data_IF_753364357734
#
_entry.id   IF_753364357734
#
_cell.length_a   1.000
_cell.length_b   1.000
_cell.length_c   1.000
_cell.angle_alpha   90.00
_cell.angle_beta   90.00
_cell.angle_gamma   90.00
#
_symmetry.space_group_name_H-M   'P 1'
#
loop_
_entity.id
_entity.type
_entity.pdbx_description
1 polymer ?
#
# COMPACT_ATOMS: atom_id res chain seq x y z
N UNK A 1 12.32 -3.19 -1.23
CA UNK A 1 12.17 -2.05 -1.51
C UNK A 1 12.87 -0.28 -1.92
N UNK A 2 13.82 -0.55 -0.38
CA UNK A 2 14.62 1.09 -0.86
C UNK A 2 15.46 1.03 -1.86
N UNK A 3 16.53 0.10 -1.62
CA UNK A 3 16.88 -0.05 -3.45
C UNK A 3 16.22 0.39 -4.69
N UNK A 4 15.16 -0.33 -5.20
CA UNK A 4 14.45 0.31 -6.29
C UNK A 4 13.69 1.62 -6.10
N UNK A 5 12.92 1.83 -5.23
CA UNK A 5 12.57 3.39 -5.02
C UNK A 5 13.65 4.38 -4.78
N UNK A 6 15.04 4.62 -4.29
CA UNK A 6 15.97 5.00 -4.75
C UNK A 6 16.36 5.41 -6.37
N UNK A 7 16.52 3.84 -6.71
CA UNK A 7 16.42 4.15 -8.16
C UNK A 7 15.20 4.59 -9.30
N UNK A 8 14.13 4.27 -8.90
CA UNK A 8 12.98 5.08 -9.43
C UNK A 8 12.87 6.65 -9.28
N UNK A 9 13.44 7.34 -7.59
CA UNK A 9 13.25 8.44 -7.48
C UNK A 9 14.25 8.86 -8.24
N UNK A 10 15.58 8.62 -8.34
CA UNK A 10 16.68 10.00 -9.03
C UNK A 10 16.10 9.61 -10.57
N UNK A 11 15.77 8.53 -10.96
CA UNK A 11 15.40 8.52 -12.75
C UNK A 11 14.32 9.42 -12.46
N UNK A 12 13.10 10.27 -11.87
CA UNK A 12 12.71 10.96 -12.15
C UNK A 12 12.97 12.59 -11.88
N UNK A 13 14.15 12.55 -11.23
CA UNK A 13 14.71 13.50 -10.90
C UNK A 13 14.95 13.79 -9.34
N UNK A 14 14.66 13.16 -8.79
CA UNK A 14 14.97 13.56 -7.12
C UNK A 14 15.66 13.62 -6.68
N UNK A 15 16.32 14.29 -5.67
CA UNK A 15 17.38 13.93 -4.55
C UNK A 15 17.43 13.19 -3.56
N UNK A 16 18.45 12.04 -3.67
CA UNK A 16 18.00 11.15 -2.26
C UNK A 16 18.90 11.97 -1.56
N UNK A 17 18.74 12.52 -0.07
CA UNK A 17 19.49 13.00 0.74
C UNK A 17 20.32 12.17 1.71
N UNK A 18 18.97 10.86 2.43
CA UNK A 18 19.39 10.20 3.32
C UNK A 18 18.52 9.22 2.89
N UNK A 19 19.61 8.08 3.25
CA UNK A 19 19.01 7.02 3.06
C UNK A 19 19.41 6.32 4.63
N UNK A 20 18.05 5.58 5.51
CA UNK A 20 18.02 4.83 6.74
C UNK A 20 17.88 3.34 6.32
N UNK A 21 18.89 2.91 6.51
CA UNK A 21 18.76 0.88 6.50
C UNK A 21 19.86 0.46 7.65
N UNK A 22 19.46 -0.24 8.85
CA UNK A 22 20.45 -1.09 9.69
C UNK A 22 21.23 -1.92 8.63
N UNK A 23 21.45 -1.98 7.16
CA UNK A 23 22.29 -2.93 6.76
C UNK A 23 23.15 -1.89 5.94
N UNK A 24 23.16 -0.84 6.06
CA UNK A 24 23.61 -0.07 5.14
C UNK A 24 24.10 0.92 5.87
N UNK A 25 23.80 1.62 7.61
CA UNK A 25 24.19 2.31 8.43
C UNK A 25 24.70 1.67 9.64
N UNK A 26 24.56 0.13 9.66
CA UNK A 26 24.61 -0.61 11.02
C UNK A 26 26.53 -0.04 11.52
N UNK A 27 27.40 0.27 10.11
CA UNK A 27 28.99 0.34 10.72
C UNK A 27 29.02 1.70 10.48
N UNK A 28 28.59 3.10 10.28
CA UNK A 28 29.04 4.43 10.13
C UNK A 28 27.91 5.23 11.28
N UNK A 29 26.51 5.07 11.73
CA UNK A 29 25.77 5.66 12.27
C UNK A 29 24.75 4.73 12.83
N UNK A 30 24.28 5.06 14.39
CA UNK A 30 22.72 4.13 15.01
C UNK A 30 21.75 5.27 13.74
N UNK A 31 20.61 4.15 13.64
CA UNK A 31 19.52 4.66 13.17
C UNK A 31 18.98 5.80 13.56
N UNK A 32 19.24 5.89 15.06
CA UNK A 32 18.54 6.92 15.47
C UNK A 32 19.31 7.89 15.36
N UNK A 33 20.48 8.30 15.05
CA UNK A 33 21.20 9.68 14.61
C UNK A 33 21.00 9.96 13.24
N UNK A 34 20.98 8.60 12.06
CA UNK A 34 20.40 8.87 10.60
C UNK A 34 19.59 9.88 10.64
N UNK A 35 18.09 9.67 11.67
CA UNK A 35 16.43 10.14 11.19
C UNK A 35 17.12 11.37 12.12
N UNK A 36 17.46 12.08 13.43
CA UNK A 36 17.98 12.75 13.96
C UNK A 36 18.92 14.03 13.07
N UNK A 37 19.43 13.45 12.04
CA UNK A 37 20.33 14.54 11.15
C UNK A 37 19.74 15.52 10.44
N UNK A 38 20.53 16.40 9.94
CA UNK A 38 19.85 17.32 9.33
C UNK A 38 19.78 16.86 7.96
N UNK A 39 20.77 16.56 7.19
CA UNK A 39 19.78 15.50 5.99
C UNK A 39 18.58 15.09 5.85
N UNK A 40 18.27 14.46 7.05
CA UNK A 40 17.01 14.15 7.20
C UNK A 40 15.85 14.58 7.69
N UNK A 41 16.19 15.83 8.42
CA UNK A 41 15.25 17.09 8.53
C UNK A 41 15.03 18.30 7.03
N UNK A 42 16.15 18.00 6.10
CA UNK A 42 15.92 18.59 4.69
C UNK A 42 15.39 18.02 3.70
N UNK A 43 14.78 16.70 3.97
CA UNK A 43 14.09 16.02 3.03
C UNK A 43 12.62 16.32 3.18
N UNK A 44 11.95 16.79 1.74
CA UNK A 44 10.37 16.80 1.62
C UNK A 44 9.48 15.87 2.49
N UNK A 45 9.69 14.67 1.72
CA UNK A 45 9.11 12.99 2.27
C UNK A 45 10.14 12.18 2.18
N UNK A 46 9.78 11.73 3.73
CA UNK A 46 10.57 9.94 3.61
C UNK A 46 9.53 9.09 3.29
N UNK A 47 10.26 7.98 2.60
CA UNK A 47 9.24 6.66 2.24
C UNK A 47 9.66 5.92 2.84
N UNK A 48 8.61 4.93 3.45
CA UNK A 48 9.11 4.31 4.79
C UNK A 48 8.73 2.89 4.11
N UNK A 49 9.49 1.86 4.22
CA UNK A 49 9.84 0.50 3.82
C UNK A 49 10.56 -0.51 4.58
N UNK A 50 10.28 -0.69 6.05
CA UNK A 50 11.13 -1.41 6.70
C UNK A 50 9.89 -2.62 7.54
N UNK A 51 10.24 -2.97 8.88
CA UNK A 51 9.88 -3.81 9.51
C UNK A 51 8.33 -3.77 10.42
N UNK A 52 7.07 -4.67 10.64
CA UNK A 52 6.03 -4.34 11.22
C UNK A 52 6.53 -3.76 12.63
N UNK A 53 7.96 -4.28 13.26
CA UNK A 53 8.04 -4.07 14.43
C UNK A 53 9.19 -2.47 14.90
N UNK A 54 8.83 -2.06 13.80
CA UNK A 54 9.81 -0.94 13.44
C UNK A 54 8.66 0.61 12.97
N UNK A 55 8.10 -0.01 11.99
CA UNK A 55 7.30 1.00 10.95
C UNK A 55 6.62 2.15 11.93
N UNK A 56 6.22 2.04 13.02
CA UNK A 56 5.22 2.99 13.64
C UNK A 56 6.32 4.33 14.32
N UNK A 57 7.34 3.76 14.61
CA UNK A 57 8.70 4.33 15.61
C UNK A 57 9.04 5.78 14.56
N UNK A 58 9.28 4.85 12.84
CA UNK A 58 9.68 5.05 12.26
C UNK A 58 9.11 6.31 11.64
N UNK A 59 8.10 6.29 11.49
CA UNK A 59 6.61 7.35 10.94
C UNK A 59 6.99 8.43 12.36
N UNK A 60 6.45 7.93 13.66
CA UNK A 60 6.28 9.19 14.60
C UNK A 60 7.65 9.91 14.09
N UNK A 61 9.18 9.15 14.62
CA UNK A 61 10.03 9.92 14.37
C UNK A 61 10.39 10.89 13.02
N UNK A 62 9.66 10.47 12.57
CA UNK A 62 9.94 11.40 10.69
C UNK A 62 8.74 12.69 10.77
N UNK A 63 7.32 12.65 11.73
CA UNK A 63 6.86 13.58 11.15
C UNK A 63 6.92 14.42 12.87
N UNK A 64 7.99 13.91 13.80
CA UNK A 64 8.65 14.58 15.18
C UNK A 64 9.79 15.68 14.63
N UNK A 65 10.18 15.41 13.17
CA UNK A 65 11.38 16.30 12.34
C UNK A 65 10.85 17.36 11.58
N UNK A 66 9.02 16.98 11.42
CA UNK A 66 8.18 18.00 9.96
C UNK A 66 8.41 17.75 8.89
N UNK A 67 8.72 16.31 8.51
CA UNK A 67 9.10 15.45 7.14
C UNK A 67 7.45 14.41 7.15
N UNK A 68 6.87 14.60 6.17
CA UNK A 68 6.09 13.85 5.50
C UNK A 68 6.57 12.70 5.39
N UNK A 69 5.20 11.34 5.26
CA UNK A 69 6.05 9.93 5.76
C UNK A 69 5.12 9.11 4.23
N UNK A 70 5.80 8.19 3.50
CA UNK A 70 4.71 7.57 2.58
C UNK A 70 5.04 6.40 3.72
N UNK A 71 4.58 5.23 4.05
CA UNK A 71 4.73 4.12 4.69
C UNK A 71 3.91 2.88 3.98
N UNK A 72 4.85 1.79 3.59
CA UNK A 72 4.50 0.80 2.78
C UNK A 72 4.89 -0.47 3.41
N UNK A 73 4.91 -0.14 4.83
CA UNK A 73 5.60 -1.57 5.77
C UNK A 73 3.89 -1.76 6.36
N UNK A 74 3.25 -2.88 6.36
CA UNK A 74 2.27 -3.63 6.55
C UNK A 74 2.12 -4.48 8.05
N UNK A 75 1.06 -4.81 9.18
CA UNK A 75 1.19 -5.52 9.90
C UNK A 75 1.10 -4.71 11.05
N UNK A 76 1.52 -3.30 11.00
CA UNK A 76 1.64 -2.25 12.64
C UNK A 76 0.15 -1.94 12.78
N UNK A 77 0.12 -1.04 13.95
CA UNK A 77 -1.27 -0.29 14.31
C UNK A 77 -1.29 1.51 13.65
N UNK A 78 -1.64 0.89 12.61
CA UNK A 78 -2.07 2.30 11.64
C UNK A 78 -3.30 3.23 12.10
N UNK A 79 -4.00 2.53 12.45
CA UNK A 79 -5.49 3.08 12.80
C UNK A 79 -5.31 3.90 14.33
N UNK A 80 -4.45 3.30 15.16
CA UNK A 80 -3.91 3.66 16.46
C UNK A 80 -3.46 4.68 16.25
N UNK A 81 -2.40 5.03 15.30
CA UNK A 81 -1.48 5.97 15.29
C UNK A 81 -2.44 7.59 14.85
N UNK A 82 -3.18 6.86 13.39
CA UNK A 82 -3.93 7.90 12.65
C UNK A 82 -4.67 8.50 14.01
N UNK A 83 -5.64 7.73 14.89
CA UNK A 83 -6.40 8.09 16.03
C UNK A 83 -5.81 8.89 16.93
N UNK A 84 -4.67 8.79 17.41
CA UNK A 84 -3.89 9.37 18.46
C UNK A 84 -3.53 10.83 17.70
N UNK A 85 -2.81 11.31 16.53
CA UNK A 85 -2.13 12.02 16.10
C UNK A 85 -3.08 13.15 15.51
N UNK A 86 -4.33 12.60 14.78
CA UNK A 86 -5.80 13.59 14.30
C UNK A 86 -4.82 14.11 13.25
N UNK A 87 -5.34 15.29 12.81
CA UNK A 87 -4.82 16.03 11.33
C UNK A 87 -3.88 17.15 11.53
N UNK A 88 -3.11 17.40 12.19
CA UNK A 88 -2.27 18.73 12.52
C UNK A 88 -0.72 17.96 12.63
N UNK A 89 -0.56 17.53 11.36
CA UNK A 89 0.90 16.58 11.79
C UNK A 89 1.55 17.06 10.01
N UNK A 90 2.71 17.01 9.44
CA UNK A 90 3.01 16.87 8.38
C UNK A 90 2.12 15.55 7.80
N UNK A 91 1.74 15.54 6.30
CA UNK A 91 1.57 14.72 5.10
C UNK A 91 1.56 12.76 5.24
N UNK A 92 0.85 12.26 5.90
CA UNK A 92 1.25 10.60 6.11
C UNK A 92 0.17 9.84 5.24
N UNK A 93 0.96 8.99 4.32
CA UNK A 93 0.09 8.13 3.65
C UNK A 93 0.47 6.84 3.79
N UNK A 94 -0.34 5.88 4.35
CA UNK A 94 -0.20 4.66 4.31
C UNK A 94 -1.28 3.69 2.93
N UNK A 95 -0.28 2.71 2.50
CA UNK A 95 -1.57 1.85 1.84
C UNK A 95 -0.67 0.42 1.88
N UNK A 96 -1.50 -0.44 2.36
CA UNK A 96 -1.35 -1.84 1.73
C UNK A 96 -0.19 -2.43 0.41
N UNK A 97 -0.45 -1.47 -0.59
CA UNK A 97 -0.47 -1.36 -1.80
C UNK A 97 -0.13 -0.09 -2.74
N UNK A 98 1.32 -0.30 -2.82
CA UNK A 98 1.53 1.27 -3.89
C UNK A 98 1.53 0.83 -5.21
N UNK A 99 1.35 -0.23 -5.92
CA UNK A 99 1.10 -0.22 -7.40
C UNK A 99 0.02 0.47 -7.88
N UNK A 100 0.27 1.77 -8.90
CA UNK A 100 -0.62 1.90 -9.53
C UNK A 100 -2.08 1.12 -10.06
N UNK A 101 -1.58 0.34 -10.84
CA UNK A 101 -2.34 -0.93 -11.23
C UNK A 101 -3.44 -1.46 -10.49
N UNK A 102 -2.92 -2.22 -9.29
CA UNK A 102 -3.75 -2.47 -8.09
C UNK A 102 -4.36 -1.34 -7.20
N UNK A 103 -4.19 -0.55 -7.42
CA UNK A 103 -5.13 0.73 -6.76
C UNK A 103 -6.33 1.35 -7.74
N UNK A 104 -5.91 1.00 -8.97
CA UNK A 104 -7.04 1.07 -10.22
C UNK A 104 -7.60 -0.34 -9.55
N UNK A 105 -7.06 -1.12 -9.77
CA UNK A 105 -8.03 -2.50 -9.49
C UNK A 105 -8.57 -2.29 -7.93
N UNK A 106 -8.68 -1.81 -6.96
CA UNK A 106 -9.18 -1.36 -5.89
C UNK A 106 -10.58 -0.19 -5.94
N UNK A 107 -10.41 0.75 -6.42
CA UNK A 107 -11.46 1.80 -7.44
C UNK A 107 -12.52 1.03 -8.39
N UNK A 108 -12.08 0.34 -8.99
CA UNK A 108 -12.94 -0.77 -10.44
C UNK A 108 -13.74 -1.71 -9.63
N UNK A 109 -13.48 -2.08 -8.93
CA UNK A 109 -13.85 -3.23 -8.21
C UNK A 109 -14.68 -2.74 -7.03
N UNK A 110 -14.43 -1.78 -6.31
CA UNK A 110 -15.74 -1.41 -5.76
C UNK A 110 -16.79 -0.35 -6.50
N UNK A 111 -16.67 0.33 -7.28
CA UNK A 111 -17.66 0.72 -8.43
C UNK A 111 -18.28 -0.40 -8.87
N UNK A 112 -17.56 -1.27 -9.58
CA UNK A 112 -18.14 -2.94 -10.37
C UNK A 112 -18.93 -3.39 -9.08
N UNK A 113 -18.88 -3.60 -7.48
CA UNK A 113 -19.71 -4.37 -6.61
C UNK A 113 -21.18 -3.06 -6.45
N UNK A 114 -20.64 -1.88 -6.97
CA UNK A 114 -21.88 -1.29 -6.35
C UNK A 114 -22.97 -1.45 -7.49
N UNK A 115 -22.76 -1.59 -8.52
CA UNK A 115 -23.25 -1.59 -10.06
C UNK A 115 -24.10 -2.93 -10.05
N UNK A 116 -23.22 -4.70 -10.04
CA UNK A 116 -23.89 -5.61 -9.47
C UNK A 116 -24.81 -5.97 -8.00
N UNK A 117 -24.53 -5.30 -7.07
CA UNK A 117 -25.58 -4.91 -6.04
C UNK A 117 -26.63 -4.74 -6.60
N UNK A 118 -26.90 -3.75 -7.46
CA UNK A 118 -27.96 -2.71 -8.08
C UNK A 118 -28.78 -3.93 -8.79
N UNK A 119 -27.78 -4.32 -9.58
CA UNK A 119 -28.76 -5.90 -10.19
C UNK A 119 -28.81 -6.83 -9.96
N UNK A 120 -28.16 -7.45 -8.79
CA UNK A 120 -28.22 -8.69 -8.03
C UNK A 120 -28.03 -9.76 -9.01
N UNK A 121 -27.81 -10.69 -8.64
CA UNK A 121 -27.53 -12.12 -9.44
C UNK A 121 -26.04 -12.33 -9.38
N UNK A 122 -25.36 -12.07 -9.39
CA UNK A 122 -23.82 -12.08 -9.30
C UNK A 122 -23.23 -12.61 -7.96
N UNK A 123 -22.14 -13.19 -7.83
CA UNK A 123 -21.55 -13.82 -6.80
C UNK A 123 -20.00 -13.58 -7.02
N UNK A 124 -19.40 -12.92 -5.88
CA UNK A 124 -17.56 -12.61 -5.99
C UNK A 124 -17.08 -14.25 -5.53
N UNK A 125 -15.98 -14.37 -6.04
CA UNK A 125 -14.63 -14.97 -5.78
C UNK A 125 -13.24 -14.09 -5.60
N UNK A 126 -12.40 -14.21 -5.19
CA UNK A 126 -10.98 -13.77 -5.14
C UNK A 126 -10.20 -14.72 -5.29
N UNK A 127 -9.26 -14.93 -6.29
CA UNK A 127 -7.98 -15.73 -6.30
C UNK A 127 -6.61 -14.85 -6.62
N UNK A 128 -6.03 -15.30 -5.50
CA UNK A 128 -4.76 -14.21 -5.29
C UNK A 128 -3.59 -15.54 -5.50
N UNK A 129 -2.58 -15.55 -6.25
CA UNK A 129 -1.09 -16.62 -6.74
C UNK A 129 -0.12 -15.29 -6.42
N UNK A 130 0.45 -15.89 -5.26
CA UNK A 130 1.67 -15.42 -5.13
C UNK A 130 3.25 -16.26 -5.09
N UNK A 131 4.70 -15.96 -4.91
CA UNK A 131 5.34 -16.82 -4.94
C UNK A 131 5.69 -17.20 -3.40
N UNK A 132 6.28 -18.71 -3.79
CA UNK A 132 6.12 -19.98 -2.38
C UNK A 132 6.94 -18.91 -1.02
N UNK A 133 7.43 -18.27 -1.13
CA UNK A 133 8.01 -17.45 0.16
C UNK A 133 7.21 -16.23 1.02
N UNK A 134 6.08 -16.27 0.14
CA UNK A 134 4.69 -15.12 0.79
C UNK A 134 4.38 -15.61 1.88
N UNK A 135 4.85 -15.49 3.13
CA UNK A 135 4.18 -15.63 4.60
C UNK A 135 2.10 -15.98 4.96
N UNK A 136 2.06 -14.70 4.82
CA UNK A 136 0.75 -13.94 4.24
C UNK A 136 -0.19 -15.29 3.90
N UNK A 137 -1.40 -15.66 4.02
CA UNK A 137 -2.65 -16.23 3.20
C UNK A 137 -4.14 -15.84 3.60
N UNK A 138 -4.71 -15.46 3.23
CA UNK A 138 -4.60 -14.79 2.34
C UNK A 138 -3.73 -12.95 2.22
N UNK A 139 -3.21 -13.06 0.87
CA UNK A 139 -2.28 -11.65 0.51
C UNK A 139 -3.66 -9.81 1.29
N UNK A 140 -2.74 -9.50 1.50
CA UNK A 140 -3.30 -7.99 2.39
C UNK A 140 -3.78 -7.26 1.38
N UNK A 141 -3.96 -7.58 -0.18
CA UNK A 141 -4.38 -6.67 -1.07
C UNK A 141 -5.59 -7.85 -1.71
N UNK A 142 -5.49 -8.96 -1.41
CA UNK A 142 -6.95 -10.01 -1.51
C UNK A 142 -8.05 -9.32 -0.33
N UNK A 143 -7.35 -9.19 0.92
CA UNK A 143 -8.42 -8.61 1.82
C UNK A 143 -8.59 -7.61 1.73
N UNK A 144 -8.02 -6.25 0.63
CA UNK A 144 -8.66 -5.00 0.42
C UNK A 144 -9.72 -5.04 -0.34
N UNK A 145 -9.12 -6.29 -1.61
CA UNK A 145 -10.21 -6.04 -2.26
C UNK A 145 -11.84 -6.60 -2.21
N UNK A 146 -11.82 -7.64 -1.04
CA UNK A 146 -12.62 -8.26 -0.19
C UNK A 146 -13.48 -7.00 0.51
N UNK A 147 -13.00 -6.33 1.40
CA UNK A 147 -13.30 -5.42 1.98
C UNK A 147 -14.18 -4.57 1.35
N UNK A 148 -13.34 -3.60 0.40
CA UNK A 148 -14.23 -3.18 -0.72
C UNK A 148 -15.62 -3.60 -1.50
N UNK A 149 -15.57 -4.82 -1.94
CA UNK A 149 -16.85 -5.53 -1.93
C UNK A 149 -17.92 -5.49 -0.98
N UNK A 150 -17.65 -5.74 0.55
CA UNK A 150 -18.42 -5.91 1.52
C UNK A 150 -18.91 -4.27 1.46
N UNK A 151 -17.62 -3.39 1.98
CA UNK A 151 -18.46 -2.00 1.67
C UNK A 151 -19.36 -1.24 0.72
N UNK A 152 -18.96 -1.41 -0.69
CA UNK A 152 -19.90 -1.10 -1.69
C UNK A 152 -20.98 -1.63 -1.77
N UNK A 153 -21.53 -2.83 -1.12
CA UNK A 153 -22.96 -3.93 -0.83
C UNK A 153 -23.85 -3.21 0.35
N UNK A 154 -23.29 -2.20 1.46
CA UNK A 154 -23.55 -2.29 2.66
C UNK A 154 -23.66 -3.43 3.56
N UNK A 155 -23.42 -4.48 3.10
CA UNK A 155 -23.62 -5.98 3.57
C UNK A 155 -22.72 -6.18 4.54
N UNK A 156 -23.28 -7.04 5.88
CA UNK A 156 -22.29 -7.27 6.91
C UNK A 156 -21.10 -8.26 6.24
N UNK A 157 -20.10 -8.53 6.29
CA UNK A 157 -19.04 -9.47 6.16
C UNK A 157 -19.42 -10.56 6.15
N UNK A 158 -20.36 -11.21 7.15
CA UNK A 158 -20.36 -12.46 7.20
C UNK A 158 -21.59 -13.09 6.58
N UNK A 159 -22.42 -12.08 5.69
CA UNK A 159 -24.01 -12.57 4.98
C UNK A 159 -23.48 -12.70 3.44
N UNK A 160 -22.03 -12.16 3.10
CA UNK A 160 -21.67 -12.16 1.77
C UNK A 160 -20.57 -13.11 1.47
N UNK A 161 -20.96 -13.96 0.76
CA UNK A 161 -19.91 -15.77 0.32
C UNK A 161 -19.14 -14.85 -0.43
N UNK A 162 -18.00 -14.06 -0.56
CA UNK A 162 -16.78 -14.15 -0.96
C UNK A 162 -15.13 -14.55 -0.91
N UNK A 163 -15.36 -16.20 -0.96
CA UNK A 163 -13.81 -16.93 -0.72
C UNK A 163 -12.78 -16.13 -1.72
N UNK A 164 -11.77 -16.09 -0.64
CA UNK A 164 -10.60 -15.98 -1.44
C UNK A 164 -9.62 -17.39 -1.44
N UNK A 165 -9.15 -17.74 -2.60
CA UNK A 165 -8.37 -18.45 -2.69
C UNK A 165 -6.77 -18.13 -3.08
N UNK A 166 -6.11 -18.32 -1.95
CA UNK A 166 -4.93 -18.12 -2.21
C UNK A 166 -3.58 -19.42 -2.88
N UNK A 167 -2.81 -18.73 -4.03
CA UNK A 167 -1.94 -19.76 -4.39
C UNK A 167 -0.86 -19.60 -3.93
N UNK A 168 0.30 -20.76 -4.01
CA UNK A 168 1.58 -20.35 -3.88
C UNK A 168 2.48 -20.53 -5.19
N UNK A 169 2.96 -20.23 -5.95
CA UNK A 169 3.68 -20.70 -6.90
C UNK A 169 4.91 -20.13 -7.64
N UNK A 170 5.90 -20.68 -7.54
CA UNK A 170 7.21 -20.37 -8.07
C UNK A 170 7.46 -18.39 -7.42
N UNK A 171 8.20 -18.39 -8.20
CA UNK A 171 8.46 -16.80 -8.05
C UNK A 171 7.56 -15.45 -8.75
N UNK A 172 6.33 -16.07 -8.85
CA UNK A 172 5.21 -15.10 -9.19
C UNK A 172 5.50 -14.15 -8.31
N UNK A 173 5.06 -12.62 -8.94
CA UNK A 173 5.08 -11.17 -7.79
C UNK A 173 3.99 -10.85 -7.46
N UNK A 174 2.99 -11.39 -7.81
CA UNK A 174 1.81 -11.19 -7.52
C UNK A 174 0.49 -11.12 -8.57
N UNK A 175 -0.12 -11.98 -8.22
CA UNK A 175 -1.64 -11.90 -9.35
C UNK A 175 -3.13 -11.78 -8.47
N UNK A 176 -3.60 -11.14 -8.36
CA UNK A 176 -5.20 -10.68 -7.95
C UNK A 176 -6.03 -10.35 -9.42
N UNK A 177 -7.16 -12.10 -9.28
CA UNK A 177 -8.44 -11.73 -9.97
C UNK A 177 -9.71 -11.66 -8.93
N UNK A 178 -10.66 -10.86 -9.27
CA UNK A 178 -11.95 -10.69 -8.70
C UNK A 178 -12.77 -10.93 -9.82
N UNK A 179 -13.78 -12.39 -9.64
CA UNK A 179 -14.51 -13.11 -10.56
C UNK A 179 -15.84 -12.52 -10.13
N UNK A 180 -16.81 -12.56 -10.90
CA UNK A 180 -18.49 -12.53 -10.45
C UNK A 180 -18.99 -13.53 -11.26
N UNK A 181 -19.98 -14.19 -11.24
CA UNK A 181 -20.21 -15.00 -11.81
C UNK A 181 -21.92 -15.01 -11.36
N UNK A 182 -22.46 -15.19 -12.76
CA UNK A 182 -24.04 -15.28 -12.56
C UNK A 182 -24.14 -16.40 -13.54
N UNK A 183 -25.48 -16.47 -13.77
CA UNK A 183 -26.48 -17.58 -14.53
C UNK A 183 -26.44 -17.33 -16.12
N UNK A 184 -25.91 -16.22 -16.42
CA UNK A 184 -26.12 -15.93 -17.90
C UNK A 184 -24.26 -15.63 -18.19
N UNK A 185 -23.40 -15.35 -17.34
CA UNK A 185 -21.91 -14.74 -17.56
C UNK A 185 -21.52 -14.91 -16.35
N UNK A 186 -19.92 -14.58 -16.98
CA UNK A 186 -18.81 -14.17 -16.03
C UNK A 186 -18.01 -12.56 -16.50
N UNK A 187 -18.10 -11.76 -14.92
CA UNK A 187 -16.89 -10.91 -15.42
C UNK A 187 -15.85 -11.22 -14.29
N UNK A 188 -14.62 -10.43 -15.08
CA UNK A 188 -13.61 -10.69 -14.37
C UNK A 188 -12.48 -9.46 -14.34
N UNK A 189 -12.00 -9.44 -12.97
CA UNK A 189 -11.28 -8.15 -12.98
C UNK A 189 -9.54 -8.91 -12.61
N UNK A 190 -8.73 -8.39 -13.20
CA UNK A 190 -7.72 -9.27 -12.72
C UNK A 190 -6.20 -7.96 -13.28
N UNK A 191 -5.22 -8.10 -12.28
CA UNK A 191 -3.83 -7.74 -12.46
C UNK A 191 -3.21 -8.26 -12.02
N UNK A 192 -1.85 -8.22 -12.60
CA UNK A 192 -0.73 -9.01 -12.93
C UNK A 192 0.54 -8.34 -12.58
N UNK A 193 1.63 -8.48 -11.34
CA UNK A 193 2.71 -7.72 -11.19
C UNK A 193 3.87 -8.68 -11.80
N UNK A 194 4.18 -7.59 -13.07
CA UNK A 194 5.18 -8.24 -14.42
C UNK A 194 6.75 -8.48 -13.09
N UNK A 195 6.95 -7.31 -12.65
CA UNK A 195 7.65 -6.65 -11.66
C UNK A 195 7.51 -6.14 -10.42
N UNK A 196 8.12 -6.11 -9.01
CA UNK A 196 8.46 -4.93 -8.33
C UNK A 196 8.50 -3.55 -8.67
N UNK A 197 8.78 -2.77 -9.60
CA UNK A 197 9.45 -1.81 -10.15
C UNK A 197 7.66 -0.87 -9.56
N UNK A 198 6.70 -1.43 -10.44
CA UNK A 198 5.13 -0.73 -10.14
C UNK A 198 5.11 -0.17 -8.66
N UNK A 199 5.35 -1.05 -7.52
CA UNK A 199 5.15 -0.88 -6.31
C UNK A 199 5.92 0.57 -6.13
N UNK A 200 7.47 0.74 -6.38
CA UNK A 200 8.39 1.33 -5.86
C UNK A 200 8.01 2.39 -7.10
N UNK A 201 7.52 2.64 -8.02
CA UNK A 201 7.04 4.21 -9.08
C UNK A 201 5.70 4.62 -8.15
N UNK A 202 4.89 3.47 -7.55
CA UNK A 202 3.89 4.01 -7.03
C UNK A 202 4.54 4.88 -5.81
N UNK A 203 5.27 4.36 -4.54
CA UNK A 203 5.59 4.73 -3.69
C UNK A 203 6.28 6.35 -4.36
N UNK A 204 7.03 6.45 -5.09
CA UNK A 204 7.53 7.75 -5.60
C UNK A 204 6.26 8.85 -5.95
N UNK A 205 5.48 8.39 -6.49
CA UNK A 205 4.27 9.34 -7.62
C UNK A 205 3.46 9.72 -5.83
N UNK A 206 3.29 8.52 -5.03
CA UNK A 206 2.44 8.77 -3.55
C UNK A 206 3.49 10.35 -2.79
N UNK A 207 4.65 10.04 -3.11
CA UNK A 207 5.56 11.17 -2.09
C UNK A 207 5.24 12.61 -2.82
N UNK A 208 5.73 12.53 -4.43
CA UNK A 208 5.37 13.95 -5.13
C UNK A 208 4.58 14.39 -4.98
N UNK A 209 3.28 13.60 -4.86
CA UNK A 209 1.73 14.23 -4.38
C UNK A 209 1.78 15.08 -2.56
N UNK A 210 2.25 14.38 -1.91
CA UNK A 210 2.37 14.53 -0.91
C UNK A 210 3.17 15.86 -0.45
N UNK A 211 3.78 16.01 -1.07
CA UNK A 211 4.30 17.06 -0.54
C UNK A 211 3.82 18.46 -0.56
N UNK A 212 4.26 18.89 0.67
CA UNK A 212 3.54 20.32 1.64
C UNK A 212 2.09 20.11 1.81
N UNK A 213 1.91 18.69 1.89
CA UNK A 213 0.29 18.77 2.16
C UNK A 213 0.36 18.15 4.14
N UNK A 214 -0.73 18.17 4.60
CA UNK A 214 -1.02 17.83 6.17
C UNK A 214 -1.88 17.03 6.14
N UNK A 215 -1.89 15.90 7.54
CA UNK A 215 -2.76 15.05 7.86
C UNK A 215 -2.55 13.84 7.15
N UNK A 216 -3.59 12.72 7.33
CA UNK A 216 -3.45 11.31 6.51
C UNK A 216 -4.44 11.38 5.46
N UNK A 217 -3.79 10.69 4.19
CA UNK A 217 -4.44 10.52 2.99
C UNK A 217 -4.13 9.01 2.54
N UNK A 218 -4.84 9.62 1.60
CA UNK A 218 -4.66 7.69 0.74
C UNK A 218 -3.93 7.50 -0.55
N UNK A 219 -3.72 6.16 -1.05
CA UNK A 219 -3.46 5.96 -2.63
C UNK A 219 -4.67 6.84 -3.33
N UNK A 220 -5.85 6.56 -3.38
CA UNK A 220 -7.29 6.89 -4.24
C UNK A 220 -7.05 8.15 -4.38
N UNK A 221 -6.52 9.63 -3.33
CA UNK A 221 -6.41 10.48 -3.54
C UNK A 221 -5.41 10.67 -4.44
N UNK A 222 -4.28 10.40 -4.07
CA UNK A 222 -3.34 10.15 -5.58
C UNK A 222 -3.30 9.77 -6.93
N UNK A 223 -4.61 9.52 -6.93
CA UNK A 223 -5.28 8.81 -8.23
C UNK A 223 -6.05 9.88 -8.72
N UNK A 224 -6.90 10.41 -7.75
CA UNK A 224 -8.10 11.23 -8.25
C UNK A 224 -6.77 13.07 -8.95
#
# INVERSE_FOLDING_TARGET
MGRMIESVARARGHEVVCVVDPCVNAEEQPLAAAIDSEAFRSADVAIEFSRPDAAESNVRAALEQGVAVVSGTTGWNVRGLQAELGSNHPGVIWSSNYSVGVNILFAVNKYLAQLLHKTGGYTPAITEIHHVHKLDAPSGTAVTLREGIVESRKSKVESLKCPIESIREGEVPGIHEVRWESEADVLTLRHEAKSRQGFALGAVLAAEWLQGKTGWHTMQEVLE
#
